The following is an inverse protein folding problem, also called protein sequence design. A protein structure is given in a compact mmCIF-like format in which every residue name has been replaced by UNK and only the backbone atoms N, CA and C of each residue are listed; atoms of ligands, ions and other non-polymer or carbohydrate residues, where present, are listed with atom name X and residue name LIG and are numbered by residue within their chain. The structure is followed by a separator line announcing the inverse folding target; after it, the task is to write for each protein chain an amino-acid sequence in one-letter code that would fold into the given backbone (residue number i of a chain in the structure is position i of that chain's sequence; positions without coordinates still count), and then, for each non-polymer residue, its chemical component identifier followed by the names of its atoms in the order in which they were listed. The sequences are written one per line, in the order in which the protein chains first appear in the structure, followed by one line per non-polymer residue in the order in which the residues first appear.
data_IF_158298484824
#
_entry.id   IF_158298484824
#
_cell.length_a   1.000
_cell.length_b   1.000
_cell.length_c   1.000
_cell.angle_alpha   90.00
_cell.angle_beta   90.00
_cell.angle_gamma   90.00
#
_symmetry.space_group_name_H-M   'P 1'
#
loop_
_entity.id
_entity.type
_entity.pdbx_description
1 polymer ?
#
# COMPACT_ATOMS: atom_id res chain seq x y z
N UNK A 1 50.75 30.28 54.71
CA UNK A 1 51.49 29.02 53.62
C UNK A 1 51.11 27.82 54.86
N UNK A 2 50.62 26.56 54.70
CA UNK A 2 51.34 25.41 54.53
C UNK A 2 50.43 24.68 53.47
N UNK A 3 51.22 23.64 52.56
CA UNK A 3 51.36 22.75 52.45
C UNK A 3 49.94 21.53 51.65
N UNK A 4 50.07 21.22 50.31
CA UNK A 4 49.57 20.09 49.46
C UNK A 4 50.42 19.13 50.09
N UNK A 5 49.46 18.13 50.12
CA UNK A 5 49.70 16.79 50.65
C UNK A 5 49.11 16.05 49.79
N UNK A 6 50.06 15.06 48.62
CA UNK A 6 49.44 14.25 47.15
C UNK A 6 49.24 12.82 48.01
N UNK A 7 48.07 12.28 47.91
CA UNK A 7 47.39 10.87 47.78
C UNK A 7 48.02 9.70 48.33
N UNK A 8 46.59 9.03 48.94
CA UNK A 8 46.50 7.47 49.15
C UNK A 8 45.52 7.17 49.72
N UNK A 9 44.85 6.84 48.79
CA UNK A 9 43.95 5.47 49.82
C UNK A 9 43.33 4.43 48.40
N UNK A 10 44.03 2.96 48.87
CA UNK A 10 43.54 2.06 48.03
C UNK A 10 42.53 2.05 49.80
N UNK A 11 41.15 1.10 48.94
CA UNK A 11 40.53 -0.41 48.94
C UNK A 11 39.20 0.06 49.00
N UNK A 12 38.86 -1.18 48.42
CA UNK A 12 37.45 -2.16 48.21
C UNK A 12 36.29 -1.59 47.11
N UNK A 13 36.82 -3.00 46.22
CA UNK A 13 35.76 -3.44 45.65
C UNK A 13 33.75 -2.92 44.82
N UNK A 14 33.57 -3.73 43.85
CA UNK A 14 33.85 -4.15 42.22
C UNK A 14 32.40 -2.80 41.88
N UNK A 15 33.04 -2.24 40.52
CA UNK A 15 31.85 -1.72 39.77
C UNK A 15 30.94 -2.83 39.19
N UNK A 16 29.94 -3.28 39.11
CA UNK A 16 29.07 -4.00 38.44
C UNK A 16 27.79 -3.36 38.02
N UNK A 17 27.84 -2.56 36.84
CA UNK A 17 26.49 -1.74 36.28
C UNK A 17 26.87 -1.06 34.62
N UNK A 18 26.33 -1.28 33.98
CA UNK A 18 25.34 -2.45 33.48
C UNK A 18 25.59 -1.84 31.63
N UNK A 19 25.29 -3.50 31.29
CA UNK A 19 25.80 -3.57 29.87
C UNK A 19 24.12 -2.72 29.43
N UNK A 20 25.19 -1.89 28.43
CA UNK A 20 24.00 -0.74 27.14
C UNK A 20 23.53 -2.16 26.52
N UNK A 21 22.46 -2.94 26.43
CA UNK A 21 21.68 -3.67 25.66
C UNK A 21 20.59 -2.63 25.06
N UNK A 22 21.90 -2.01 23.94
CA UNK A 22 20.86 -1.63 22.67
C UNK A 22 20.83 -2.87 22.05
N UNK A 23 20.06 -4.18 22.03
CA UNK A 23 20.05 -4.92 21.49
C UNK A 23 18.44 -5.06 20.50
N UNK A 24 17.77 -4.23 19.97
CA UNK A 24 17.18 -4.07 19.56
C UNK A 24 17.34 -4.98 18.51
N UNK A 25 17.34 -6.74 18.32
CA UNK A 25 17.24 -7.34 17.64
C UNK A 25 16.44 -7.00 15.99
N UNK A 26 17.23 -7.31 14.91
CA UNK A 26 16.96 -6.99 13.84
C UNK A 26 15.58 -7.51 13.51
N UNK A 27 14.03 -6.83 13.37
CA UNK A 27 12.75 -8.01 13.43
C UNK A 27 12.58 -8.20 12.03
N UNK A 28 12.13 -9.77 12.21
CA UNK A 28 12.33 -10.65 11.17
C UNK A 28 11.48 -10.11 9.79
N UNK A 29 12.45 -10.43 8.87
CA UNK A 29 11.56 -10.48 7.54
C UNK A 29 9.77 -10.65 7.32
N UNK A 30 9.35 -9.51 7.21
CA UNK A 30 7.72 -9.64 7.05
C UNK A 30 7.55 -9.76 5.59
N UNK A 31 7.77 -11.59 5.54
CA UNK A 31 7.17 -11.95 4.71
C UNK A 31 5.44 -12.27 3.72
N UNK A 32 5.07 -11.40 4.28
CA UNK A 32 3.61 -11.12 4.18
C UNK A 32 2.95 -9.62 4.45
N UNK A 33 2.02 -9.47 4.25
CA UNK A 33 1.02 -8.63 4.84
C UNK A 33 0.87 -8.44 6.00
N UNK A 34 0.77 -8.09 6.93
CA UNK A 34 0.46 -8.31 8.60
C UNK A 34 -1.09 -7.28 8.92
N UNK A 35 -2.16 -7.86 9.79
CA UNK A 35 -3.26 -7.26 9.57
C UNK A 35 -3.55 -7.28 10.92
N UNK A 36 -2.50 -7.57 12.01
CA UNK A 36 -2.43 -7.52 13.21
C UNK A 36 -2.53 -6.22 14.23
N UNK A 37 -2.28 -5.22 13.72
CA UNK A 37 -2.66 -3.89 14.19
C UNK A 37 -2.53 -2.42 13.12
N UNK A 38 -3.13 -1.73 13.04
CA UNK A 38 -2.77 -0.42 11.62
C UNK A 38 -1.15 -0.44 11.97
N UNK A 39 -0.12 -0.41 13.01
CA UNK A 39 0.69 0.02 12.65
C UNK A 39 1.77 -1.01 11.84
N UNK A 40 1.29 -1.93 12.35
CA UNK A 40 2.17 -3.27 11.73
C UNK A 40 1.75 -3.09 10.40
N UNK A 41 0.32 -3.31 10.11
CA UNK A 41 -0.09 -3.14 8.66
C UNK A 41 0.66 -2.34 7.85
N UNK A 42 0.39 -0.95 8.01
CA UNK A 42 1.43 0.50 7.22
C UNK A 42 3.09 -0.31 7.59
N UNK A 43 3.81 -0.58 8.39
CA UNK A 43 5.07 -1.14 8.52
C UNK A 43 5.13 -2.22 7.12
N UNK A 44 4.54 -3.18 7.35
CA UNK A 44 3.99 -4.84 6.11
C UNK A 44 4.24 -4.27 4.83
N UNK A 45 3.36 -2.96 4.70
CA UNK A 45 3.32 -2.52 3.27
C UNK A 45 4.72 -1.45 2.76
N UNK A 46 5.27 -1.24 3.56
CA UNK A 46 5.86 -0.26 3.01
C UNK A 46 7.98 -1.26 3.31
N UNK A 47 7.82 -1.85 4.08
CA UNK A 47 8.74 -2.93 4.63
C UNK A 47 9.36 -3.37 3.01
N UNK A 48 11.05 -3.28 2.65
CA UNK A 48 12.18 -3.35 3.71
C UNK A 48 12.00 -2.01 4.64
N UNK A 49 11.58 -1.06 4.31
CA UNK A 49 11.61 0.61 5.08
C UNK A 49 11.14 0.60 5.74
N UNK A 50 12.07 1.21 6.94
CA UNK A 50 11.16 1.49 7.89
C UNK A 50 10.16 2.39 8.69
N UNK A 51 9.27 2.22 9.12
CA UNK A 51 8.18 3.87 9.57
C UNK A 51 8.81 4.67 9.43
N UNK A 52 10.14 4.83 10.52
CA UNK A 52 10.49 5.73 10.63
C UNK A 52 11.39 6.36 9.47
N UNK A 53 12.08 5.94 8.87
CA UNK A 53 12.88 6.23 7.64
C UNK A 53 11.42 6.90 6.33
N UNK A 54 10.47 6.24 6.21
CA UNK A 54 9.35 6.61 5.40
C UNK A 54 8.71 7.89 5.79
N UNK A 55 8.59 7.92 7.20
CA UNK A 55 7.76 9.46 7.88
C UNK A 55 8.74 10.58 8.22
N UNK A 56 10.38 10.17 8.01
CA UNK A 56 11.41 10.98 8.16
C UNK A 56 11.73 11.34 6.27
N UNK A 57 11.83 10.64 5.52
CA UNK A 57 12.03 10.52 4.52
C UNK A 57 11.04 11.36 3.11
N UNK A 58 10.33 9.88 3.17
CA UNK A 58 9.18 9.86 1.82
C UNK A 58 8.05 10.58 2.15
N UNK A 59 7.10 10.65 3.08
CA UNK A 59 5.75 10.77 3.56
C UNK A 59 5.59 12.29 3.11
N UNK A 60 5.39 12.35 1.99
CA UNK A 60 4.71 14.09 1.41
C UNK A 60 5.86 14.96 1.05
N UNK A 61 7.16 14.07 0.62
CA UNK A 61 8.33 14.47 0.34
C UNK A 61 8.68 14.39 -1.05
N UNK A 62 9.02 13.13 -1.29
CA UNK A 62 9.80 12.39 -2.34
C UNK A 62 8.90 10.94 -2.61
N UNK A 63 8.88 10.18 -4.22
CA UNK A 63 8.32 9.15 -4.61
C UNK A 63 9.32 8.10 -3.98
N UNK A 64 8.42 6.99 -3.17
CA UNK A 64 9.00 6.04 -2.96
C UNK A 64 9.00 4.31 -3.20
N UNK A 65 9.68 3.84 -3.61
CA UNK A 65 10.27 2.72 -4.46
C UNK A 65 10.68 1.28 -3.21
N UNK A 66 9.38 0.59 -3.40
CA UNK A 66 9.69 -0.69 -2.94
C UNK A 66 10.01 -1.69 -3.79
N UNK A 67 10.94 -2.20 -3.77
CA UNK A 67 10.94 -3.87 -4.89
C UNK A 67 11.22 -4.76 -4.19
N UNK A 68 9.93 -5.79 -4.32
CA UNK A 68 9.94 -6.96 -3.44
C UNK A 68 10.33 -8.53 -4.41
N UNK A 69 11.09 -9.16 -4.02
CA UNK A 69 11.32 -10.69 -4.41
C UNK A 69 10.62 -12.04 -4.23
N UNK A 70 9.15 -10.94 -4.14
CA UNK A 70 8.09 -12.15 -3.65
C UNK A 70 7.09 -11.70 -4.73
N UNK A 71 6.80 -12.57 -5.53
CA UNK A 71 5.88 -12.29 -6.34
C UNK A 71 4.35 -13.03 -5.85
N UNK A 72 4.55 -13.49 -4.67
CA UNK A 72 3.20 -14.03 -4.06
C UNK A 72 2.69 -12.93 -3.12
N UNK A 73 3.81 -12.38 -2.58
CA UNK A 73 3.34 -10.33 -1.57
C UNK A 73 1.67 -10.24 -1.61
N UNK A 74 0.98 -10.11 -2.43
CA UNK A 74 -0.16 -9.55 -2.81
C UNK A 74 -0.94 -10.77 -3.62
N UNK A 75 -0.75 -11.74 -3.52
CA UNK A 75 -1.39 -13.13 -4.32
C UNK A 75 -3.05 -12.83 -3.89
N UNK A 76 -3.29 -12.58 -2.36
CA UNK A 76 -4.74 -12.51 -1.70
C UNK A 76 -5.59 -11.03 -2.85
N UNK A 77 -4.62 -10.36 -3.26
CA UNK A 77 -5.54 -8.67 -3.83
C UNK A 77 -6.04 -9.10 -5.24
N UNK A 78 -7.36 -8.35 -4.96
CA UNK A 78 -8.31 -8.42 -7.07
C UNK A 78 -7.29 -8.97 -8.00
N UNK A 79 -7.91 -9.92 -8.54
CA UNK A 79 -7.35 -10.24 -9.93
C UNK A 79 -8.24 -9.55 -10.94
N UNK A 80 -7.94 -9.31 -12.43
CA UNK A 80 -8.80 -9.20 -13.39
C UNK A 80 -9.55 -10.44 -13.00
N UNK A 81 -9.45 -11.48 -13.24
CA UNK A 81 -10.53 -13.01 -13.11
C UNK A 81 -11.61 -12.85 -11.48
N UNK A 82 -11.02 -11.55 -10.28
CA UNK A 82 -11.73 -11.34 -9.77
C UNK A 82 -12.85 -10.27 -10.02
N UNK A 83 -12.76 -9.55 -10.55
CA UNK A 83 -13.54 -8.72 -11.61
C UNK A 83 -14.31 -9.17 -11.89
N UNK A 84 -14.22 -10.48 -12.66
CA UNK A 84 -15.20 -10.65 -13.92
C UNK A 84 -16.10 -11.49 -12.80
N UNK A 85 -15.67 -11.93 -11.60
CA UNK A 85 -16.55 -13.34 -11.11
C UNK A 85 -17.47 -12.06 -9.77
N UNK A 86 -17.02 -11.06 -9.61
CA UNK A 86 -17.76 -9.54 -9.24
C UNK A 86 -18.93 -9.40 -10.23
N UNK A 87 -18.31 -8.97 -10.96
CA UNK A 87 -19.29 -8.85 -12.16
C UNK A 87 -20.30 -9.68 -12.55
N UNK A 88 -20.16 -11.14 -12.09
CA UNK A 88 -21.23 -12.29 -12.42
C UNK A 88 -22.10 -12.35 -11.20
N UNK A 89 -21.62 -12.27 -10.01
CA UNK A 89 -22.58 -12.15 -8.66
C UNK A 89 -23.00 -11.10 -8.44
N UNK A 90 -22.37 -10.03 -8.89
CA UNK A 90 -23.03 -8.52 -8.58
C UNK A 90 -23.71 -7.81 -9.51
N UNK A 91 -24.82 -6.65 -9.29
CA UNK A 91 -24.99 -5.71 -10.25
C UNK A 91 -24.10 -4.64 -10.05
N UNK A 92 -22.90 -4.47 -11.24
CA UNK A 92 -22.06 -3.51 -11.06
C UNK A 92 -23.05 -2.51 -12.07
N UNK A 93 -22.53 -1.30 -12.28
CA UNK A 93 -23.29 -0.48 -13.24
C UNK A 93 -21.47 0.33 -13.80
N UNK A 94 -22.21 0.24 -15.07
CA UNK A 94 -20.86 1.83 -15.46
C UNK A 94 -21.41 2.92 -14.96
N UNK A 95 -20.15 4.21 -15.25
CA UNK A 95 -20.26 5.26 -14.45
C UNK A 95 -20.40 5.41 -12.88
N UNK A 96 -20.62 4.33 -11.98
CA UNK A 96 -20.80 4.06 -10.76
C UNK A 96 -19.74 3.13 -9.89
N UNK A 97 -19.72 2.07 -10.67
CA UNK A 97 -18.94 0.94 -10.04
C UNK A 97 -17.46 0.79 -10.92
N UNK A 98 -17.96 0.91 -12.37
CA UNK A 98 -16.71 0.47 -13.28
C UNK A 98 -16.72 2.00 -14.09
N UNK A 99 -15.60 2.32 -14.18
CA UNK A 99 -15.24 3.19 -15.55
C UNK A 99 -14.06 2.90 -16.62
N UNK A 100 -14.34 3.69 -18.07
CA UNK A 100 -13.55 3.05 -19.33
C UNK A 100 -12.15 4.56 -18.65
N UNK A 101 -10.98 4.05 -19.17
CA UNK A 101 -9.72 4.53 -19.59
C UNK A 101 -10.43 5.32 -20.76
N UNK A 102 -9.30 6.39 -20.91
CA UNK A 102 -9.36 7.52 -22.27
C UNK A 102 -8.79 6.12 -23.53
N UNK A 103 -9.48 6.19 -24.56
CA UNK A 103 -8.44 5.73 -26.13
C UNK A 103 -7.23 6.22 -26.20
N UNK A 104 -7.33 5.98 -27.57
CA UNK A 104 -5.96 5.84 -28.50
C UNK A 104 -5.63 7.36 -28.80
N UNK A 105 -6.62 8.07 -28.41
CA UNK A 105 -6.46 9.90 -28.58
C UNK A 105 -6.64 10.33 -27.50
N UNK A 106 -6.92 10.24 -26.42
CA UNK A 106 -6.70 10.17 -25.26
C UNK A 106 -7.93 11.24 -24.42
N UNK A 107 -9.11 10.40 -25.86
CA UNK A 107 -10.23 10.78 -24.99
C UNK A 107 -11.67 10.04 -24.33
N UNK A 108 -11.96 10.85 -23.27
CA UNK A 108 -12.73 9.07 -22.04
C UNK A 108 -13.94 8.74 -22.71
N UNK A 109 -14.29 7.35 -22.47
CA UNK A 109 -14.61 6.59 -23.44
C UNK A 109 -16.11 6.92 -22.86
N UNK A 110 -16.92 7.74 -23.31
CA UNK A 110 -18.00 8.29 -22.59
C UNK A 110 -19.53 7.07 -23.00
N UNK A 111 -18.78 5.81 -23.48
CA UNK A 111 -19.97 4.85 -24.36
C UNK A 111 -20.22 3.43 -22.99
N UNK A 112 -19.86 3.84 -21.88
CA UNK A 112 -20.54 2.37 -21.37
C UNK A 112 -21.61 2.97 -20.39
N UNK A 113 -23.49 2.25 -20.63
CA UNK A 113 -23.73 2.98 -20.02
C UNK A 113 -24.83 1.82 -19.50
N UNK A 114 -24.83 1.81 -18.26
CA UNK A 114 -26.01 0.44 -17.59
C UNK A 114 -24.99 -0.51 -17.13
N UNK A 115 -25.82 -2.30 -16.86
CA UNK A 115 -24.97 -2.86 -16.61
C UNK A 115 -23.76 -3.49 -16.99
N UNK A 116 -22.72 -3.60 -15.71
CA UNK A 116 -21.26 -4.16 -16.38
C UNK A 116 -21.74 -5.73 -16.30
N UNK A 117 -21.56 -6.54 -17.24
CA UNK A 117 -21.46 -7.78 -17.82
C UNK A 117 -20.08 -8.35 -17.55
N UNK A 118 -19.93 -9.80 -17.58
CA UNK A 118 -18.43 -9.76 -18.18
C UNK A 118 -18.58 -9.45 -19.30
N UNK A 119 -19.55 -9.71 -20.91
CA UNK A 119 -19.32 -9.84 -21.34
C UNK A 119 -19.04 -8.14 -22.03
N UNK A 120 -19.49 -7.54 -21.56
CA UNK A 120 -19.35 -6.02 -21.68
C UNK A 120 -17.56 -5.76 -21.57
N UNK A 121 -16.90 -6.22 -20.32
CA UNK A 121 -15.59 -5.76 -19.56
C UNK A 121 -14.49 -6.40 -20.33
N UNK A 122 -14.81 -7.82 -20.72
CA UNK A 122 -14.27 -8.44 -21.77
C UNK A 122 -14.32 -8.15 -23.20
N UNK A 123 -15.07 -7.30 -23.58
CA UNK A 123 -15.24 -6.84 -25.20
C UNK A 123 -14.64 -5.34 -24.55
N UNK A 124 -14.72 -4.70 -23.48
CA UNK A 124 -13.44 -3.60 -23.52
C UNK A 124 -11.54 -4.00 -23.44
N UNK A 125 -11.80 -5.20 -22.85
CA UNK A 125 -10.02 -5.56 -22.98
C UNK A 125 -9.68 -5.54 -24.45
N UNK A 126 -10.46 -6.16 -25.25
CA UNK A 126 -10.15 -6.31 -26.80
C UNK A 126 -10.18 -4.99 -27.33
N UNK A 127 -10.86 -4.28 -26.90
CA UNK A 127 -10.95 -2.51 -27.28
C UNK A 127 -9.71 -1.97 -26.86
N UNK A 128 -8.68 -2.66 -26.23
CA UNK A 128 -7.31 -2.03 -25.28
C UNK A 128 -7.75 -1.42 -24.80
N UNK A 129 -9.21 -1.27 -23.93
CA UNK A 129 -8.73 -0.26 -23.06
C UNK A 129 -9.01 -0.72 -21.42
N UNK A 130 -8.71 0.33 -21.17
CA UNK A 130 -8.69 -0.46 -19.19
C UNK A 130 -10.00 -0.20 -18.64
N UNK A 131 -9.76 -0.54 -17.55
CA UNK A 131 -11.48 -0.79 -16.82
C UNK A 131 -10.71 -0.51 -15.36
N UNK A 132 -11.41 0.79 -14.93
CA UNK A 132 -11.23 1.29 -13.39
C UNK A 132 -12.55 0.68 -12.59
N UNK A 133 -12.38 0.08 -11.89
CA UNK A 133 -13.05 -0.49 -10.29
C UNK A 133 -13.03 0.38 -9.53
N UNK A 134 -14.09 1.16 -9.08
CA UNK A 134 -14.31 2.28 -7.89
C UNK A 134 -14.85 1.56 -6.56
N UNK A 135 -14.16 1.76 -5.68
CA UNK A 135 -14.04 1.07 -4.37
C UNK A 135 -14.56 -0.54 -4.41
N UNK A 136 -13.53 -0.99 -4.63
CA UNK A 136 -13.35 -2.78 -4.81
C UNK A 136 -13.62 -3.06 -3.22
N UNK A 137 -12.79 -2.78 -2.50
CA UNK A 137 -13.08 -3.46 -0.92
C UNK A 137 -14.91 -3.43 -0.51
N UNK A 138 -15.19 -3.00 -1.18
CA UNK A 138 -16.71 -3.53 -1.05
C UNK A 138 -17.32 -5.12 -1.12
N UNK A 139 -16.33 -5.37 -1.79
CA UNK A 139 -16.28 -7.16 -2.54
C UNK A 139 -15.66 -7.77 -2.14
N UNK A 140 -14.37 -7.45 -1.34
CA UNK A 140 -13.27 -8.35 -0.95
C UNK A 140 -12.87 -7.53 0.62
N UNK A 141 -12.88 -8.81 1.32
CA UNK A 141 -12.50 -8.61 2.97
C UNK A 141 -11.30 -8.42 3.09
N UNK A 142 -10.17 -8.36 2.18
CA UNK A 142 -9.05 -8.70 2.90
C UNK A 142 -8.72 -7.19 2.09
N UNK A 143 -8.71 -6.62 1.47
CA UNK A 143 -9.01 -5.50 0.90
C UNK A 143 -9.28 -4.28 1.78
N UNK A 144 -10.47 -4.84 2.11
CA UNK A 144 -11.33 -4.13 3.19
C UNK A 144 -10.94 -3.88 4.53
N UNK A 145 -10.27 -5.09 5.37
CA UNK A 145 -9.44 -4.96 6.08
C UNK A 145 -8.46 -4.26 5.85
N UNK A 146 -7.65 -3.98 5.07
CA UNK A 146 -6.44 -3.44 5.03
C UNK A 146 -6.61 -2.00 4.72
N UNK A 147 -7.65 -1.00 4.03
CA UNK A 147 -8.15 -0.40 4.32
C UNK A 147 -8.67 0.55 5.58
N UNK A 148 -9.34 -0.53 6.13
CA UNK A 148 -9.93 0.36 7.63
C UNK A 148 -8.42 0.17 8.54
N UNK A 149 -7.39 -0.76 8.43
CA UNK A 149 -6.51 -0.66 9.38
C UNK A 149 -5.55 0.78 9.06
N UNK A 150 -5.59 1.47 7.64
CA UNK A 150 -4.95 2.40 7.39
C UNK A 150 -5.78 3.68 7.80
N UNK A 151 -6.89 3.50 7.62
CA UNK A 151 -7.89 4.56 7.80
C UNK A 151 -7.55 4.89 9.31
N UNK A 152 -7.38 3.58 9.92
CA UNK A 152 -7.15 3.79 11.59
C UNK A 152 -5.87 4.33 12.30
N UNK A 153 -4.97 4.16 11.15
CA UNK A 153 -3.35 5.10 11.45
C UNK A 153 -3.64 6.04 10.99
N UNK A 154 -4.05 6.50 9.63
CA UNK A 154 -4.11 7.73 9.33
C UNK A 154 -4.66 8.90 10.09
N UNK A 155 -5.79 8.37 10.72
CA UNK A 155 -6.78 9.17 10.94
C UNK A 155 -8.08 9.60 9.75
N UNK A 156 -7.96 9.22 8.58
CA UNK A 156 -8.19 10.16 8.07
C UNK A 156 -9.12 8.99 6.36
N UNK A 157 -10.02 9.51 5.80
CA UNK A 157 -10.60 8.14 4.66
C UNK A 157 -9.26 7.93 4.02
N UNK A 158 -9.41 6.47 3.79
CA UNK A 158 -8.55 5.63 2.33
C UNK A 158 -9.64 5.01 1.62
N UNK A 159 -9.19 5.67 0.54
CA UNK A 159 -10.17 5.26 -0.79
C UNK A 159 -8.83 4.27 -1.50
N UNK A 160 -9.63 3.02 -2.32
CA UNK A 160 -9.14 2.84 -3.89
C UNK A 160 -9.86 2.50 -4.78
N UNK A 161 -9.00 2.16 -5.73
CA UNK A 161 -9.34 1.91 -7.00
C UNK A 161 -8.63 1.08 -8.09
N UNK A 162 -9.13 -0.16 -8.55
CA UNK A 162 -8.44 -1.33 -9.12
C UNK A 162 -8.62 -1.13 -10.57
N UNK A 163 -7.10 -0.46 -11.15
CA UNK A 163 -7.29 -0.14 -12.06
C UNK A 163 -6.33 -1.53 -13.45
N UNK A 164 -7.67 -2.58 -14.42
CA UNK A 164 -6.93 -3.48 -14.94
C UNK A 164 -7.11 -3.15 -16.34
N UNK A 165 -5.75 -3.63 -17.25
CA UNK A 165 -5.90 -3.37 -18.55
C UNK A 165 -5.13 -5.00 -18.48
N UNK A 166 -4.75 -5.31 -20.06
CA UNK A 166 -4.06 -5.89 -20.99
C UNK A 166 -2.66 -5.11 -21.01
N UNK A 167 -1.70 -5.96 -21.70
CA UNK A 167 -0.01 -5.73 -21.75
C UNK A 167 -0.38 -4.75 -23.33
N UNK A 168 -1.67 -4.24 -23.66
CA UNK A 168 -1.67 -3.59 -24.94
C UNK A 168 -2.50 -2.69 -25.38
N UNK A 169 -3.06 -2.26 -24.09
CA UNK A 169 -3.88 -1.27 -23.45
C UNK A 169 -2.95 -0.09 -23.93
N UNK A 170 -4.16 1.29 -24.38
CA UNK A 170 -3.83 2.21 -24.89
C UNK A 170 -3.32 3.22 -23.45
N UNK A 171 -2.46 3.70 -23.29
CA UNK A 171 -1.54 4.43 -22.26
C UNK A 171 -2.70 5.68 -21.81
N UNK A 172 -2.94 5.94 -20.24
CA UNK A 172 -3.35 7.00 -19.88
C UNK A 172 -2.37 8.47 -20.21
N UNK A 173 -3.32 9.52 -20.47
CA UNK A 173 -2.46 10.90 -20.23
C UNK A 173 -1.88 10.96 -18.77
N UNK A 174 -0.58 11.06 -18.45
CA UNK A 174 -0.06 11.79 -17.58
C UNK A 174 -0.48 12.79 -16.42
N UNK A 175 -0.76 12.55 -15.78
CA UNK A 175 -1.39 13.07 -14.90
C UNK A 175 -1.59 12.83 -13.36
N UNK A 176 -1.64 14.26 -12.66
CA UNK A 176 -1.51 14.28 -10.63
C UNK A 176 -2.98 14.04 -9.73
N UNK A 177 -3.27 13.11 -9.42
CA UNK A 177 -4.60 12.83 -8.12
C UNK A 177 -3.87 13.84 -7.03
N UNK A 178 -5.39 14.59 -7.00
CA UNK A 178 -5.18 15.20 -5.77
C UNK A 178 -4.70 16.49 -5.61
N UNK A 179 -4.46 17.32 -7.10
CA UNK A 179 -4.14 18.69 -7.10
C UNK A 179 -5.53 19.63 -7.22
N UNK A 180 -5.38 20.27 -5.84
CA UNK A 180 -6.31 21.41 -5.98
C UNK A 180 -5.58 22.65 -6.67
#
# INVERSE_FOLDING_TARGET
MPKRKVVSESDKAPKKKLKSDSNVAPKTFVSKLSFDSPEQCLRSLIYPTTLEDFLAKYWEKEPHFVRRNDNEYFKEFPTKVKLEETAKKEHLEWDKDLFLSQDENGTETLGAEGRATVKNIQKYFKEKLTVLFNKPHRFHDELYQLLKLLEEYFGSCVCCSLEVHTEDAFGRKPGYIGKE
#
